data_IF_906766414188
#
_entry.id   IF_906766414188
#
_cell.length_a   1.000
_cell.length_b   1.000
_cell.length_c   1.000
_cell.angle_alpha   90.00
_cell.angle_beta   90.00
_cell.angle_gamma   90.00
#
_symmetry.space_group_name_H-M   'P 1'
#
loop_
_entity.id
_entity.type
_entity.pdbx_description
1 polymer ?
#
# COMPACT_ATOMS: atom_id res chain seq x y z
N UNK A 1 1.33 22.59 -0.99
CA UNK A 1 0.74 21.48 -1.55
C UNK A 1 1.27 20.59 -1.14
N UNK A 2 2.82 19.90 -0.42
CA UNK A 2 3.02 18.85 0.25
C UNK A 2 2.45 19.12 1.07
N UNK A 3 1.96 19.48 2.09
CA UNK A 3 1.04 19.55 3.74
C UNK A 3 -0.35 18.70 3.16
N UNK A 4 -0.82 19.41 2.18
CA UNK A 4 -2.27 19.11 1.31
C UNK A 4 -2.16 17.66 1.00
N UNK A 5 -1.46 17.35 0.78
CA UNK A 5 -0.86 15.67 0.23
C UNK A 5 -0.95 14.69 1.55
N UNK A 6 -0.22 15.30 2.86
CA UNK A 6 0.00 14.74 3.92
C UNK A 6 -1.40 14.69 4.77
N UNK A 7 -2.18 15.45 4.82
CA UNK A 7 -3.36 15.73 4.87
C UNK A 7 -4.93 14.58 4.28
N UNK A 8 -4.79 14.77 3.07
CA UNK A 8 -5.00 13.41 2.06
C UNK A 8 -4.44 12.08 2.25
N UNK A 9 -3.54 11.87 2.94
CA UNK A 9 -2.99 10.50 2.89
C UNK A 9 -3.68 10.17 4.64
N UNK A 10 -4.08 11.06 5.39
CA UNK A 10 -4.36 10.53 6.34
C UNK A 10 -5.88 10.83 6.52
N UNK A 11 -6.29 11.50 5.91
CA UNK A 11 -8.37 10.70 5.42
C UNK A 11 -8.27 9.86 4.66
N UNK A 12 -7.43 9.61 3.74
CA UNK A 12 -7.46 8.01 3.02
C UNK A 12 -7.28 7.12 3.18
N UNK A 13 -6.39 6.92 4.49
CA UNK A 13 -5.96 5.83 5.44
C UNK A 13 -6.75 5.37 6.83
N UNK A 14 -7.56 6.48 7.19
CA UNK A 14 -8.67 6.62 8.07
C UNK A 14 -9.95 5.96 7.35
N UNK A 15 -10.36 6.16 6.35
CA UNK A 15 -11.41 5.57 5.31
C UNK A 15 -11.13 4.32 4.96
N UNK A 16 -10.18 4.47 4.38
CA UNK A 16 -10.03 2.99 3.50
C UNK A 16 -9.09 2.22 4.13
N UNK A 17 -8.12 2.35 4.71
CA UNK A 17 -7.35 1.24 5.12
C UNK A 17 -7.10 1.00 6.42
N UNK A 18 -7.24 -0.44 6.82
CA UNK A 18 -7.23 -1.01 7.94
C UNK A 18 -6.41 -0.46 9.34
N UNK A 19 -7.60 -0.21 9.97
CA UNK A 19 -6.91 0.78 11.30
C UNK A 19 -5.65 -0.58 11.91
N UNK A 20 -5.32 -1.45 11.71
CA UNK A 20 -4.45 -3.11 12.41
C UNK A 20 -4.20 -3.95 11.50
N UNK A 21 -3.30 -4.11 11.72
CA UNK A 21 -2.26 -5.70 10.73
C UNK A 21 -3.66 -6.72 10.29
N UNK A 22 -3.30 -7.15 9.56
CA UNK A 22 -4.45 -8.62 9.26
C UNK A 22 -5.74 -8.18 8.86
N UNK A 23 -6.11 -6.99 8.77
CA UNK A 23 -7.68 -6.67 8.70
C UNK A 23 -7.57 -6.54 7.03
N UNK A 24 -8.85 -6.72 6.26
CA UNK A 24 -8.99 -6.43 5.00
C UNK A 24 -9.29 -4.82 5.01
N UNK A 25 -8.75 -4.40 3.62
CA UNK A 25 -9.80 -3.46 3.84
C UNK A 25 -10.52 -3.15 3.35
N UNK A 26 -11.38 -1.80 3.66
CA UNK A 26 -13.13 -1.50 3.78
C UNK A 26 -13.29 -1.74 2.45
N UNK A 27 -12.58 -1.52 1.49
CA UNK A 27 -13.10 -1.23 0.04
C UNK A 27 -12.18 -2.81 -0.37
N UNK A 28 -13.41 -4.06 -0.99
CA UNK A 28 -12.45 -5.25 -1.65
C UNK A 28 -13.00 -5.45 -3.16
N UNK A 29 -11.56 -5.33 -3.97
CA UNK A 29 -11.74 -5.35 -5.00
C UNK A 29 -10.96 -6.44 -5.46
N UNK A 30 -11.18 -7.43 -6.37
CA UNK A 30 -10.60 -8.67 -6.62
C UNK A 30 -10.26 -8.76 -8.69
N UNK A 31 -9.38 -8.86 -8.34
CA UNK A 31 -8.60 -8.46 -10.29
C UNK A 31 -7.76 -9.58 -10.33
N UNK A 32 -8.03 -10.51 -10.69
CA UNK A 32 -7.15 -11.54 -10.91
C UNK A 32 -6.50 -11.58 -11.90
N UNK A 33 -5.27 -11.93 -12.18
CA UNK A 33 -4.50 -13.52 -11.04
C UNK A 33 -3.82 -11.84 -10.02
N UNK A 34 -3.63 -10.86 -9.85
CA UNK A 34 -3.12 -9.75 -9.16
C UNK A 34 -3.93 -9.15 -8.27
N UNK A 35 -4.95 -8.71 -8.12
CA UNK A 35 -5.41 -7.75 -6.69
C UNK A 35 -6.55 -8.87 -6.02
N UNK A 36 -6.62 -9.32 -4.94
CA UNK A 36 -7.68 -9.75 -4.11
C UNK A 36 -7.73 -9.23 -3.05
N UNK A 37 -8.99 -8.65 -2.67
CA UNK A 37 -9.41 -7.61 -1.78
C UNK A 37 -8.52 -6.34 -1.53
N UNK A 38 -8.39 -5.88 -2.87
CA UNK A 38 -7.95 -4.76 -2.87
C UNK A 38 -6.30 -5.07 -2.33
N UNK A 39 -5.53 -5.62 -2.05
CA UNK A 39 -4.29 -6.20 -1.77
C UNK A 39 -3.96 -6.91 -2.81
N UNK A 40 -2.76 -6.23 -3.13
CA UNK A 40 -1.42 -6.61 -4.26
C UNK A 40 -1.06 -8.29 -3.88
N UNK A 41 -1.35 -9.59 -4.62
CA UNK A 41 -0.61 -10.88 -4.67
C UNK A 41 -0.35 -10.95 -6.39
N UNK A 42 1.35 -11.86 -6.19
CA UNK A 42 1.55 -12.59 -7.10
C UNK A 42 2.02 -13.66 -6.64
N UNK A 43 1.01 -14.59 -7.10
CA UNK A 43 1.02 -16.02 -7.24
C UNK A 43 2.57 -16.71 -7.51
N UNK A 44 3.01 -17.45 -6.57
CA UNK A 44 4.35 -18.46 -6.57
C UNK A 44 3.86 -19.59 -7.26
N UNK A 45 3.33 -20.09 -6.37
CA UNK A 45 2.84 -21.52 -6.29
C UNK A 45 1.18 -21.67 -5.90
N UNK A 46 0.85 -22.89 -5.94
CA UNK A 46 -0.32 -23.01 -5.76
C UNK A 46 -0.89 -23.02 -3.62
N UNK A 47 -0.04 -23.05 -3.03
CA UNK A 47 -0.23 -22.58 -1.98
C UNK A 47 0.42 -21.04 -1.57
N UNK A 48 1.44 -20.43 -2.21
CA UNK A 48 1.97 -19.36 -1.60
C UNK A 48 1.66 -17.92 -2.99
N UNK A 49 1.48 -17.23 -2.08
CA UNK A 49 2.07 -15.54 -3.11
C UNK A 49 2.46 -14.93 -1.95
N UNK A 50 3.33 -14.29 -3.41
CA UNK A 50 4.25 -12.59 -2.66
C UNK A 50 2.92 -11.91 -2.58
N UNK A 51 2.91 -11.00 -1.31
CA UNK A 51 1.77 -10.12 -0.69
C UNK A 51 2.36 -8.95 -0.74
N UNK A 52 2.35 -7.88 -2.23
CA UNK A 52 3.17 -6.36 -2.08
C UNK A 52 2.06 -5.44 -1.10
N UNK A 53 2.54 -4.96 0.32
CA UNK A 53 2.62 -4.02 1.36
C UNK A 53 2.19 -2.49 0.26
N UNK A 54 1.17 -1.90 0.62
CA UNK A 54 1.15 -0.57 -0.38
C UNK A 54 2.54 0.31 -0.08
N UNK A 55 2.75 0.61 1.44
CA UNK A 55 4.03 0.91 1.67
C UNK A 55 4.78 1.18 0.80
N UNK A 56 5.36 -0.22 0.18
CA UNK A 56 6.55 -0.31 -0.60
C UNK A 56 6.56 0.74 -2.20
N UNK A 57 5.27 0.13 -2.49
CA UNK A 57 4.65 1.05 -3.96
C UNK A 57 4.91 2.65 -3.83
N UNK A 58 4.44 3.13 -2.51
CA UNK A 58 4.67 4.80 -2.50
C UNK A 58 6.02 5.50 -1.78
N UNK A 59 6.72 4.21 -1.25
CA UNK A 59 8.03 4.18 -1.30
C UNK A 59 9.11 4.52 -2.94
N UNK A 60 8.49 3.30 -3.37
CA UNK A 60 9.14 3.89 -4.40
C UNK A 60 9.02 5.37 -5.62
N UNK A 61 7.35 5.82 -5.40
CA UNK A 61 7.21 7.02 -5.69
C UNK A 61 8.23 7.90 -5.29
N UNK A 62 7.97 7.68 -3.99
CA UNK A 62 8.75 8.96 -3.19
C UNK A 62 10.54 9.09 -4.28
N UNK A 63 11.45 7.43 -3.73
CA UNK A 63 12.10 7.48 -4.71
C UNK A 63 12.58 7.83 -5.84
N UNK A 64 11.41 7.59 -6.93
CA UNK A 64 11.63 8.00 -8.18
C UNK A 64 11.51 9.52 -8.58
N UNK A 65 10.52 10.09 -7.53
CA UNK A 65 11.08 11.60 -7.17
C UNK A 65 11.96 12.24 -7.26
N UNK A 66 12.98 11.82 -6.96
CA UNK A 66 14.71 12.60 -7.06
C UNK A 66 15.48 12.76 -8.40
N UNK A 67 14.68 11.77 -9.19
CA UNK A 67 15.09 11.55 -10.82
C UNK A 67 14.07 12.69 -11.61
N UNK A 68 12.77 12.34 -11.02
CA UNK A 68 11.64 12.88 -12.14
C UNK A 68 11.00 14.08 -11.55
N UNK A 69 10.29 14.72 -12.00
CA UNK A 69 9.62 15.94 -11.29
C UNK A 69 7.96 15.48 -10.88
N UNK A 70 7.94 15.11 -9.90
CA UNK A 70 6.75 14.25 -9.23
C UNK A 70 6.14 15.53 -8.64
N UNK A 71 4.59 15.88 -8.58
CA UNK A 71 4.08 17.32 -7.78
C UNK A 71 4.20 16.83 -6.50
N UNK A 72 4.25 17.70 -5.72
CA UNK A 72 4.79 18.20 -4.37
C UNK A 72 3.32 17.21 -3.52
N UNK A 73 2.15 17.79 -3.78
CA UNK A 73 0.97 16.57 -3.26
C UNK A 73 1.38 15.56 -3.11
N UNK A 74 1.90 14.75 -4.88
CA UNK A 74 1.76 13.35 -4.86
C UNK A 74 3.05 13.00 -3.76
N UNK A 75 3.90 13.40 -3.67
CA UNK A 75 4.97 12.83 -2.57
C UNK A 75 4.86 13.03 -0.95
N UNK A 76 4.16 14.10 -0.77
CA UNK A 76 3.46 14.49 0.95
C UNK A 76 2.37 13.43 0.80
N UNK A 77 1.38 13.10 0.09
CA UNK A 77 0.79 11.62 -0.07
C UNK A 77 1.04 10.63 0.01
N UNK A 78 2.57 9.84 -0.95
CA UNK A 78 3.14 8.72 -0.74
C UNK A 78 4.09 8.83 0.16
N UNK A 79 4.73 9.49 0.90
CA UNK A 79 4.79 9.68 2.46
C UNK A 79 4.25 9.25 3.85
N UNK A 80 2.97 9.78 3.49
CA UNK A 80 2.19 9.80 4.56
C UNK A 80 1.56 7.82 4.41
N UNK A 81 1.75 7.48 2.87
CA UNK A 81 0.69 6.14 2.90
C UNK A 81 1.69 5.04 3.32
N UNK A 82 3.66 5.21 3.24
CA UNK A 82 4.66 5.13 3.67
C UNK A 82 4.93 4.71 5.13
N UNK A 83 5.07 5.72 5.64
CA UNK A 83 4.42 6.01 7.08
C UNK A 83 3.60 4.82 7.90
N UNK A 84 2.18 5.11 7.19
CA UNK A 84 0.95 4.62 7.57
C UNK A 84 1.50 2.79 7.73
N UNK A 85 1.76 2.45 6.68
CA UNK A 85 2.16 0.53 5.83
C UNK A 85 3.47 0.21 6.91
N UNK A 86 4.21 1.03 6.98
CA UNK A 86 5.52 0.54 7.80
C UNK A 86 5.03 0.81 9.44
N UNK A 87 4.06 1.03 10.13
CA UNK A 87 3.60 1.03 11.17
C UNK A 87 2.50 -0.07 11.46
N UNK A 88 2.31 -0.85 10.52
CA UNK A 88 1.78 -2.36 10.34
C UNK A 88 2.94 -3.28 10.78
N UNK A 89 2.49 -3.92 12.11
CA UNK A 89 2.94 -5.05 12.75
C UNK A 89 3.67 -6.27 11.82
N UNK A 90 2.72 -6.38 10.12
CA UNK A 90 3.37 -7.25 9.69
C UNK A 90 3.98 -6.55 7.96
N UNK A 91 4.22 -5.51 7.87
CA UNK A 91 4.68 -4.65 7.03
C UNK A 91 6.03 -5.28 6.52
N UNK A 92 6.86 -6.01 7.07
CA UNK A 92 7.83 -6.41 6.08
C UNK A 92 7.58 -8.42 6.08
N UNK A 93 6.14 -8.55 6.48
CA UNK A 93 5.77 -10.33 6.09
C UNK A 93 5.39 -10.37 4.64
N UNK A 94 6.11 -10.61 3.86
CA UNK A 94 5.46 -10.46 2.35
C UNK A 94 4.62 -11.87 2.04
N UNK A 95 5.54 -13.25 2.78
CA UNK A 95 5.28 -14.51 1.86
C UNK A 95 3.72 -14.75 2.50
N UNK A 96 2.34 -14.85 1.97
CA UNK A 96 1.11 -14.93 2.23
C UNK A 96 0.63 -16.67 1.45
N UNK A 97 -0.82 -17.32 1.98
CA UNK A 97 -0.76 -18.15 1.19
C UNK A 97 -1.63 -17.81 0.30
N UNK A 98 -1.93 -18.78 -0.41
CA UNK A 98 -2.19 -17.99 -2.17
C UNK A 98 -3.90 -17.55 -1.82
N UNK A 99 -4.28 -16.93 -2.15
CA UNK A 99 -5.50 -16.26 -2.31
C UNK A 99 -6.02 -16.32 -3.04
N UNK A 100 -5.46 -17.30 -4.41
CA UNK A 100 -6.79 -17.55 -5.71
C UNK A 100 -6.63 -19.40 -5.61
#
# INVERSE_FOLDING_TARGET
MFFYGLLFSLIYSYLFLPRKSKHNPTIKVTIRPIIYNSMIFIPINKKYALHLHHWLIYLFIILFSFFINIPKIIIGFSLGLTIQGLSYNDSFYFIKKNPY
#
